data_IF_731898024461
#
_entry.id   IF_731898024461
#
_cell.length_a   1.000
_cell.length_b   1.000
_cell.length_c   1.000
_cell.angle_alpha   90.00
_cell.angle_beta   90.00
_cell.angle_gamma   90.00
#
_symmetry.space_group_name_H-M   'P 1'
#
loop_
_entity.id
_entity.type
_entity.pdbx_description
1 polymer ?
#
# COMPACT_ATOMS: atom_id res chain seq x y z
N UNK A 1 6.77 20.03 -65.49
CA UNK A 1 5.50 19.47 -64.76
C UNK A 1 5.97 19.31 -63.51
N UNK A 2 6.01 19.26 -62.04
CA UNK A 2 6.85 19.18 -60.86
C UNK A 2 6.22 18.81 -60.11
N UNK A 3 6.20 17.47 -59.50
CA UNK A 3 5.53 16.97 -58.93
C UNK A 3 5.86 16.03 -57.58
N UNK A 4 7.26 16.07 -57.72
CA UNK A 4 8.08 14.16 -57.51
C UNK A 4 8.46 14.80 -55.70
N UNK A 5 8.51 15.56 -55.65
CA UNK A 5 9.71 15.97 -54.65
C UNK A 5 9.11 16.37 -53.31
N UNK A 6 7.85 16.38 -53.04
CA UNK A 6 6.93 15.88 -51.97
C UNK A 6 6.27 15.62 -51.37
N UNK A 7 6.45 14.18 -52.24
CA UNK A 7 5.92 13.02 -51.41
C UNK A 7 6.85 12.24 -50.37
N UNK A 8 7.98 11.81 -50.60
CA UNK A 8 9.09 11.08 -50.02
C UNK A 8 9.88 12.27 -48.38
N UNK A 9 9.14 13.68 -48.13
CA UNK A 9 9.34 13.84 -47.00
C UNK A 9 8.75 14.03 -45.87
N UNK A 10 7.33 13.50 -46.40
CA UNK A 10 6.10 13.72 -45.12
C UNK A 10 6.40 12.25 -44.94
N UNK A 11 6.42 11.17 -45.48
CA UNK A 11 6.22 9.54 -45.22
C UNK A 11 7.22 9.35 -44.78
N UNK A 12 8.93 9.94 -44.61
CA UNK A 12 9.74 9.66 -43.59
C UNK A 12 9.47 10.27 -42.19
N UNK A 13 8.82 11.52 -42.27
CA UNK A 13 8.68 12.49 -40.96
C UNK A 13 7.48 11.43 -40.14
N UNK A 14 6.35 11.00 -40.90
CA UNK A 14 5.60 10.54 -40.21
C UNK A 14 5.64 8.83 -39.78
N UNK A 15 6.61 7.86 -40.39
CA UNK A 15 7.09 6.68 -40.01
C UNK A 15 8.07 6.57 -38.45
N UNK A 16 8.77 8.20 -38.18
CA UNK A 16 9.56 8.42 -36.99
C UNK A 16 8.98 8.71 -36.05
N UNK A 17 7.48 8.99 -36.15
CA UNK A 17 6.76 9.62 -34.52
C UNK A 17 5.92 8.31 -34.73
N UNK A 18 5.77 7.33 -35.45
CA UNK A 18 4.93 5.71 -34.50
C UNK A 18 6.06 4.79 -34.29
N UNK A 19 7.44 4.84 -35.14
CA UNK A 19 8.80 4.12 -34.25
C UNK A 19 8.97 4.69 -32.67
N UNK A 20 8.53 6.11 -32.43
CA UNK A 20 8.81 6.65 -31.48
C UNK A 20 7.61 5.94 -30.00
N UNK A 21 6.80 5.18 -30.17
CA UNK A 21 5.90 4.50 -29.33
C UNK A 21 6.86 3.65 -28.91
N UNK A 22 7.75 3.62 -27.44
CA UNK A 22 8.40 2.89 -26.97
C UNK A 22 7.74 2.11 -25.89
N UNK A 23 7.16 0.87 -25.62
CA UNK A 23 6.95 0.56 -24.53
C UNK A 23 7.42 0.68 -23.65
N UNK A 24 6.84 0.44 -21.90
CA UNK A 24 7.76 0.63 -20.65
C UNK A 24 9.06 0.38 -20.29
N UNK A 25 9.56 -0.24 -20.76
CA UNK A 25 10.95 -0.98 -20.79
C UNK A 25 11.36 -1.40 -19.61
N UNK A 26 12.26 -0.85 -17.97
CA UNK A 26 12.31 -1.52 -17.52
C UNK A 26 11.69 -0.98 -16.27
N UNK A 27 10.26 0.18 -16.88
CA UNK A 27 9.31 0.02 -15.85
C UNK A 27 7.92 -1.01 -15.77
N UNK A 28 7.94 -2.18 -16.84
CA UNK A 28 7.26 -2.95 -16.75
C UNK A 28 7.48 -4.10 -15.05
N UNK A 29 9.11 -3.71 -14.79
CA UNK A 29 9.54 -5.08 -13.69
C UNK A 29 9.03 -3.71 -12.38
N UNK A 30 9.17 -2.59 -12.40
CA UNK A 30 8.83 -1.52 -10.94
C UNK A 30 6.89 -2.36 -10.90
N UNK A 31 6.13 -1.77 -12.30
CA UNK A 31 4.88 -2.04 -12.15
C UNK A 31 4.44 -3.44 -11.14
N UNK A 32 4.79 -4.48 -12.04
CA UNK A 32 4.95 -5.93 -11.35
C UNK A 32 5.15 -6.17 -10.08
N UNK A 33 6.41 -5.52 -10.05
CA UNK A 33 7.21 -5.68 -8.10
C UNK A 33 5.66 -4.88 -7.19
N UNK A 34 4.91 -3.60 -7.51
CA UNK A 34 3.65 -3.17 -7.20
C UNK A 34 2.86 -4.08 -7.40
N UNK A 35 2.63 -4.76 -8.17
CA UNK A 35 1.08 -5.81 -8.59
C UNK A 35 1.61 -7.41 -7.26
N UNK A 36 2.78 -7.43 -7.01
CA UNK A 36 3.30 -8.40 -6.32
C UNK A 36 3.06 -8.18 -4.56
N UNK A 37 3.14 -6.89 -4.61
CA UNK A 37 3.03 -6.25 -3.55
C UNK A 37 2.20 -6.19 -2.85
N UNK A 38 0.73 -5.40 -3.63
CA UNK A 38 -0.78 -5.15 -3.78
C UNK A 38 -1.32 -6.91 -3.57
N UNK A 39 -0.84 -7.44 -4.13
CA UNK A 39 -1.72 -9.31 -3.86
C UNK A 39 -0.88 -9.50 -2.77
N UNK A 40 0.26 -8.67 -2.26
CA UNK A 40 0.52 -9.69 -0.78
C UNK A 40 -0.07 -8.48 0.29
N UNK A 41 -1.03 -7.24 0.09
CA UNK A 41 -1.56 -6.64 0.85
C UNK A 41 -0.41 -5.45 1.56
N UNK A 42 0.68 -5.28 0.63
CA UNK A 42 1.53 -4.00 1.39
C UNK A 42 1.69 -3.27 1.29
N UNK A 43 1.06 -2.71 -0.47
CA UNK A 43 0.59 -1.42 -0.75
C UNK A 43 -0.88 -1.16 -0.49
N UNK A 44 -1.42 0.78 -0.18
CA UNK A 44 -2.18 1.32 -0.07
C UNK A 44 -2.43 1.58 -1.81
N UNK A 45 -2.79 0.87 -3.04
CA UNK A 45 -2.15 1.16 -4.47
C UNK A 45 -3.03 2.08 -4.84
N UNK A 46 -3.05 2.92 -5.17
CA UNK A 46 -3.86 4.16 -5.92
C UNK A 46 -3.92 3.77 -7.34
N UNK A 47 -5.04 3.34 -8.18
CA UNK A 47 -4.66 3.03 -9.43
C UNK A 47 -4.79 4.10 -10.28
N UNK A 48 -5.44 5.47 -10.16
CA UNK A 48 -5.30 6.56 -11.08
C UNK A 48 -4.33 7.51 -11.70
N UNK A 49 -3.48 7.41 -10.16
CA UNK A 49 -2.21 7.81 -10.10
C UNK A 49 -1.16 6.99 -11.35
N UNK A 50 -0.94 6.09 -10.52
CA UNK A 50 -0.56 5.14 -11.52
C UNK A 50 -1.19 5.03 -12.76
N UNK A 51 -2.16 5.09 -13.03
CA UNK A 51 -2.22 5.09 -14.50
C UNK A 51 -1.83 6.61 -15.41
N UNK A 52 -1.85 7.61 -14.33
CA UNK A 52 -1.55 8.68 -14.86
C UNK A 52 0.02 8.59 -15.11
N UNK A 53 0.34 8.06 -14.28
CA UNK A 53 2.46 7.57 -14.65
C UNK A 53 2.19 6.93 -15.62
N UNK A 54 1.74 5.97 -16.28
CA UNK A 54 1.76 5.38 -17.33
C UNK A 54 1.56 5.64 -18.28
N UNK A 55 0.62 6.23 -18.55
CA UNK A 55 0.22 7.56 -19.73
C UNK A 55 1.78 8.34 -19.77
N UNK A 56 1.62 9.13 -18.79
CA UNK A 56 3.15 9.83 -18.54
C UNK A 56 4.55 9.20 -19.06
N UNK A 57 4.55 7.99 -18.58
CA UNK A 57 5.74 6.76 -19.09
C UNK A 57 5.24 6.69 -20.82
N UNK A 58 4.76 6.03 -21.35
CA UNK A 58 4.11 5.63 -22.48
C UNK A 58 4.40 7.21 -23.28
N UNK A 59 4.20 8.25 -23.21
CA UNK A 59 3.90 9.44 -24.41
C UNK A 59 5.09 9.40 -24.97
N UNK A 60 5.09 9.31 -26.27
CA UNK A 60 5.33 9.43 -27.67
C UNK A 60 6.77 10.23 -27.81
N UNK A 61 7.96 11.01 -26.71
CA UNK A 61 9.05 11.52 -26.80
C UNK A 61 9.64 11.28 -27.54
N UNK A 62 10.28 12.46 -28.78
CA UNK A 62 11.44 12.01 -29.86
C UNK A 62 12.51 11.61 -29.01
N UNK A 63 13.11 10.44 -29.50
CA UNK A 63 14.65 10.25 -29.16
C UNK A 63 15.59 11.14 -29.48
N UNK A 64 16.11 11.42 -28.02
CA UNK A 64 17.65 12.91 -27.72
C UNK A 64 17.69 12.75 -26.31
N UNK A 65 18.39 14.14 -26.12
CA UNK A 65 19.03 14.86 -24.70
C UNK A 65 16.97 14.95 -24.00
N UNK A 66 15.85 15.33 -24.55
CA UNK A 66 14.45 15.16 -23.90
C UNK A 66 14.48 14.05 -23.26
N UNK A 67 14.50 12.87 -24.21
CA UNK A 67 13.89 11.74 -24.04
C UNK A 67 14.84 10.88 -22.31
N UNK A 68 16.08 11.53 -22.54
CA UNK A 68 17.16 11.05 -21.24
C UNK A 68 16.43 12.14 -19.91
N UNK A 69 16.13 13.64 -20.05
CA UNK A 69 15.37 14.02 -19.04
C UNK A 69 14.34 14.17 -18.77
N UNK A 70 13.71 12.95 -19.80
CA UNK A 70 12.45 12.66 -18.85
C UNK A 70 12.53 11.27 -18.36
N UNK A 71 13.32 10.21 -19.04
CA UNK A 71 13.23 9.24 -18.13
C UNK A 71 14.26 9.62 -16.85
N UNK A 72 14.81 10.62 -17.02
CA UNK A 72 15.54 10.77 -15.48
C UNK A 72 14.21 11.81 -14.41
N UNK A 73 13.51 12.31 -15.10
CA UNK A 73 12.70 12.73 -14.08
C UNK A 73 11.22 11.77 -13.71
N UNK A 74 11.29 10.97 -14.63
CA UNK A 74 10.30 9.72 -14.31
C UNK A 74 10.74 8.40 -13.08
N UNK A 75 11.80 9.24 -13.06
CA UNK A 75 13.05 8.59 -11.77
C UNK A 75 12.33 8.42 -10.19
N UNK A 76 12.69 9.60 -10.19
CA UNK A 76 12.27 10.19 -8.76
C UNK A 76 10.75 10.30 -8.91
N UNK A 77 9.76 10.62 -9.65
CA UNK A 77 8.36 10.34 -10.00
C UNK A 77 8.08 9.12 -9.42
N UNK A 78 8.52 8.09 -10.17
CA UNK A 78 8.28 6.64 -9.72
C UNK A 78 8.54 6.36 -8.45
N UNK A 79 9.58 6.73 -7.56
CA UNK A 79 10.02 6.52 -6.10
C UNK A 79 8.71 7.46 -5.12
N UNK A 80 8.75 8.33 -5.64
CA UNK A 80 7.84 9.22 -4.72
C UNK A 80 6.30 8.46 -4.46
N UNK A 81 5.84 8.28 -6.33
CA UNK A 81 4.84 7.40 -6.12
C UNK A 81 5.03 5.75 -5.37
N UNK A 82 5.68 5.36 -5.49
CA UNK A 82 5.80 3.68 -4.83
C UNK A 82 5.97 4.06 -3.57
N UNK A 83 6.75 5.18 -2.87
CA UNK A 83 6.59 5.78 -1.20
C UNK A 83 5.13 6.19 -1.03
N UNK A 84 4.52 7.07 -1.77
CA UNK A 84 2.92 7.17 -1.46
C UNK A 84 2.18 6.19 -1.73
N UNK A 85 1.81 4.89 -2.30
CA UNK A 85 1.11 3.83 -2.36
C UNK A 85 1.51 2.83 -1.25
N UNK A 86 3.16 2.63 -0.59
CA UNK A 86 3.57 2.17 0.79
C UNK A 86 2.88 3.16 2.18
N UNK A 87 2.81 2.29 3.16
CA UNK A 87 2.22 1.87 4.50
C UNK A 87 3.28 2.33 4.97
N UNK A 88 4.73 3.28 4.62
CA UNK A 88 5.72 3.61 5.13
C UNK A 88 5.92 4.47 6.33
N UNK A 89 5.61 4.26 7.53
CA UNK A 89 5.68 5.56 8.39
C UNK A 89 6.90 6.69 8.08
N UNK A 90 6.13 7.88 8.31
CA UNK A 90 6.74 9.35 7.78
C UNK A 90 8.13 9.67 8.56
N UNK A 91 8.86 9.79 7.31
CA UNK A 91 10.49 10.41 7.64
C UNK A 91 10.53 10.94 9.23
N UNK A 92 9.48 12.19 9.65
CA UNK A 92 9.44 12.94 11.07
C UNK A 92 9.38 11.56 12.29
N UNK A 93 9.20 10.56 11.63
CA UNK A 93 8.90 9.44 13.08
C UNK A 93 10.08 9.13 13.31
N UNK A 94 11.35 9.03 12.31
CA UNK A 94 12.31 8.46 12.44
C UNK A 94 13.68 9.89 13.09
N UNK A 95 12.70 10.72 12.20
CA UNK A 95 13.88 12.40 12.96
C UNK A 95 13.78 12.66 13.69
N UNK A 96 12.30 12.38 14.72
CA UNK A 96 11.64 12.47 16.34
C UNK A 96 12.38 11.59 17.33
N UNK A 97 12.63 10.51 16.67
CA UNK A 97 13.72 9.25 17.73
C UNK A 97 14.75 9.83 17.68
N UNK A 98 15.30 11.27 16.40
CA UNK A 98 16.78 11.57 16.29
C UNK A 98 17.43 12.61 17.82
N UNK A 99 16.17 12.66 18.65
CA UNK A 99 16.69 13.11 19.72
C UNK A 99 17.46 12.17 21.27
N UNK A 100 17.05 11.21 20.66
CA UNK A 100 17.94 9.67 21.85
C UNK A 100 19.53 9.51 20.73
N UNK A 101 19.34 9.80 19.35
CA UNK A 101 20.05 9.09 18.54
C UNK A 101 21.68 8.95 18.73
N UNK A 102 22.31 9.46 19.81
CA UNK A 102 23.71 9.46 20.00
C UNK A 102 24.62 7.89 19.55
N UNK A 103 23.68 7.22 19.70
CA UNK A 103 24.05 5.82 19.20
C UNK A 103 23.74 5.43 17.69
N UNK A 104 23.91 6.17 16.80
CA UNK A 104 23.97 5.73 15.64
C UNK A 104 24.96 5.56 14.88
N UNK A 105 26.00 5.09 15.92
CA UNK A 105 27.46 4.00 15.15
C UNK A 105 27.29 3.73 13.41
N UNK A 106 27.76 3.35 13.12
CA UNK A 106 27.61 3.13 11.47
C UNK A 106 27.51 1.19 11.98
N UNK A 107 28.09 0.97 12.87
CA UNK A 107 28.33 -0.46 12.70
C UNK A 107 26.42 -0.92 13.14
N UNK A 108 25.96 -0.18 14.24
CA UNK A 108 24.70 -0.38 14.58
C UNK A 108 23.75 -0.37 13.32
N UNK A 109 23.84 1.08 12.47
CA UNK A 109 23.11 1.17 11.12
C UNK A 109 23.02 -0.10 10.08
N UNK A 110 24.46 -0.91 10.27
CA UNK A 110 24.80 -1.93 9.34
C UNK A 110 24.51 -3.15 9.78
N UNK A 111 24.02 -3.39 10.98
CA UNK A 111 23.27 -4.26 12.06
C UNK A 111 21.69 -3.74 11.93
N UNK A 112 21.13 -3.22 11.53
CA UNK A 112 19.96 -2.58 11.35
C UNK A 112 19.34 -2.73 10.40
N UNK A 113 20.43 -2.82 9.11
CA UNK A 113 20.08 -2.60 7.74
C UNK A 113 20.40 -4.34 7.18
N UNK A 114 20.87 -5.04 8.08
CA UNK A 114 21.05 -6.79 8.12
C UNK A 114 19.58 -7.06 8.24
N UNK A 115 19.02 -6.68 9.47
CA UNK A 115 18.21 -7.19 9.72
C UNK A 115 16.59 -6.75 9.11
N UNK A 116 16.69 -5.41 8.40
CA UNK A 116 15.48 -5.00 7.53
C UNK A 116 15.43 -5.40 6.50
N UNK A 117 16.80 -6.02 6.00
CA UNK A 117 16.90 -6.83 4.70
C UNK A 117 16.81 -8.34 5.31
N UNK A 118 15.64 -8.59 4.52
CA UNK A 118 14.95 -10.09 4.48
C UNK A 118 15.50 -11.08 3.27
N UNK A 119 16.48 -11.75 2.90
CA UNK A 119 17.02 -12.41 1.84
C UNK A 119 15.82 -13.20 1.27
N UNK A 120 14.86 -13.21 1.78
CA UNK A 120 13.40 -14.05 1.38
C UNK A 120 12.92 -13.31 0.38
N UNK A 121 12.89 -11.54 0.69
CA UNK A 121 12.33 -10.96 -0.46
C UNK A 121 13.18 -10.44 -1.53
N UNK A 122 14.28 -10.40 -0.86
CA UNK A 122 15.77 -10.36 -2.03
C UNK A 122 15.71 -11.53 -3.23
N UNK A 123 15.04 -12.61 -2.36
CA UNK A 123 15.06 -14.16 -3.47
C UNK A 123 13.82 -13.79 -4.51
N UNK A 124 12.90 -13.77 -3.77
CA UNK A 124 11.68 -13.76 -4.59
C UNK A 124 11.35 -12.37 -5.83
N UNK A 125 11.89 -11.50 -5.12
CA UNK A 125 12.17 -9.78 -6.38
C UNK A 125 13.44 -10.11 -7.46
N UNK A 126 14.46 -11.22 -6.90
CA UNK A 126 15.04 -11.57 -8.11
C UNK A 126 14.46 -12.82 -8.92
N UNK A 127 13.81 -13.77 -8.06
CA UNK A 127 13.04 -14.65 -8.84
C UNK A 127 11.99 -13.93 -10.04
N UNK A 128 11.36 -13.26 -9.65
CA UNK A 128 10.32 -12.50 -10.12
C UNK A 128 11.22 -11.91 -11.34
N UNK A 129 12.36 -10.91 -10.98
CA UNK A 129 13.26 -10.66 -12.50
C UNK A 129 13.62 -11.52 -13.33
N UNK A 130 14.04 -13.02 -13.22
CA UNK A 130 14.06 -13.71 -14.01
C UNK A 130 12.99 -14.42 -14.61
N UNK A 131 11.77 -14.51 -13.67
CA UNK A 131 10.38 -15.16 -14.32
C UNK A 131 10.41 -13.83 -15.48
N UNK A 132 9.79 -12.49 -15.16
CA UNK A 132 9.86 -11.06 -16.38
C UNK A 132 10.73 -11.51 -17.05
N UNK A 133 11.73 -11.78 -17.53
CA UNK A 133 12.66 -11.65 -18.41
C UNK A 133 12.47 -12.76 -19.04
N UNK A 134 12.38 -13.89 -18.92
CA UNK A 134 11.83 -14.96 -19.43
C UNK A 134 10.79 -14.74 -20.36
N UNK A 135 9.86 -14.53 -19.61
CA UNK A 135 8.01 -14.14 -20.34
C UNK A 135 8.21 -12.97 -21.33
N UNK A 136 9.59 -12.11 -20.49
CA UNK A 136 9.64 -10.65 -21.76
C UNK A 136 10.44 -11.26 -23.41
N UNK A 137 10.58 -12.53 -23.61
CA UNK A 137 10.60 -12.82 -24.74
C UNK A 137 9.84 -13.93 -25.42
N UNK A 138 8.61 -14.00 -24.76
CA UNK A 138 7.63 -14.45 -25.92
C UNK A 138 6.86 -13.63 -25.72
N UNK A 139 6.02 -12.72 -25.17
CA UNK A 139 5.02 -11.78 -24.67
C UNK A 139 5.45 -10.03 -24.36
N UNK A 140 4.77 -9.15 -24.89
CA UNK A 140 4.91 -7.86 -24.56
C UNK A 140 3.82 -7.80 -23.61
N UNK A 141 4.65 -7.09 -22.21
CA UNK A 141 3.80 -7.58 -20.74
C UNK A 141 3.48 -5.87 -21.18
N UNK A 142 3.61 -4.84 -21.38
CA UNK A 142 3.23 -3.41 -21.47
C UNK A 142 1.50 -3.27 -21.16
N UNK A 143 0.95 -4.19 -22.69
CA UNK A 143 -0.54 -4.15 -22.38
C UNK A 143 -1.24 -4.99 -21.30
N UNK A 144 -0.56 -5.84 -20.82
CA UNK A 144 -1.47 -6.43 -19.40
C UNK A 144 -0.82 -5.69 -18.27
N UNK A 145 -0.15 -5.12 -18.04
CA UNK A 145 -0.10 -3.64 -17.09
C UNK A 145 -1.28 -2.76 -16.94
N UNK A 146 -1.43 -1.89 -18.33
CA UNK A 146 -2.28 -1.18 -18.98
C UNK A 146 -3.50 -1.64 -18.64
N UNK A 147 -3.56 -3.11 -19.30
CA UNK A 147 -5.10 -3.62 -18.99
C UNK A 147 -5.52 -3.88 -17.49
N UNK A 148 -4.47 -4.41 -16.74
CA UNK A 148 -4.63 -4.05 -15.22
C UNK A 148 -4.49 -2.88 -14.41
N UNK A 149 -4.38 -2.09 -15.18
CA UNK A 149 -4.41 -0.79 -14.21
C UNK A 149 -6.01 -0.04 -15.27
N UNK A 150 -6.45 -0.25 -15.95
CA UNK A 150 -7.95 0.08 -16.40
C UNK A 150 -8.82 -0.76 -15.80
N UNK A 151 -8.92 -2.27 -15.43
CA UNK A 151 -9.09 -3.04 -14.83
C UNK A 151 -9.74 -2.80 -13.43
N UNK A 152 -8.46 -2.57 -12.61
CA UNK A 152 -8.50 -1.78 -11.02
C UNK A 152 -9.27 -1.03 -10.71
N UNK A 153 -8.91 0.08 -11.85
CA UNK A 153 -9.55 1.79 -11.69
C UNK A 153 -11.08 1.09 -11.97
N UNK A 154 -11.22 0.45 -13.15
CA UNK A 154 -12.97 -0.14 -13.30
C UNK A 154 -14.01 -0.50 -11.67
N UNK A 155 -12.92 -1.63 -11.01
CA UNK A 155 -13.33 -2.13 -9.90
C UNK A 155 -13.71 -1.33 -9.02
N UNK A 156 -12.89 -0.27 -8.78
CA UNK A 156 -13.00 1.09 -7.57
C UNK A 156 -13.85 2.50 -7.93
N UNK A 157 -13.72 2.10 -9.29
CA UNK A 157 -14.90 3.42 -9.83
C UNK A 157 -16.10 2.75 -9.88
N UNK A 158 -16.66 1.55 -9.84
CA UNK A 158 -17.20 0.84 -10.35
C UNK A 158 -18.11 -0.08 -8.96
N UNK A 159 -17.90 -0.23 -7.79
CA UNK A 159 -17.92 -1.00 -6.82
C UNK A 159 -17.92 0.10 -5.73
N UNK A 160 -18.91 -0.64 -4.48
CA UNK A 160 -18.56 -0.44 -3.54
C UNK A 160 -16.98 -0.70 -2.91
N UNK A 161 -16.39 -0.27 -1.58
CA UNK A 161 -15.20 -0.89 -1.69
C UNK A 161 -15.12 -2.23 -1.11
N UNK A 162 -15.82 -3.33 -1.84
CA UNK A 162 -14.88 -4.46 -1.86
C UNK A 162 -13.48 -4.77 -1.54
N UNK A 163 -13.27 -5.00 -0.69
CA UNK A 163 -11.97 -5.96 -0.40
C UNK A 163 -11.86 -7.24 -1.17
N UNK A 164 -10.43 -6.99 -2.23
CA UNK A 164 -10.53 -8.03 -2.78
C UNK A 164 -9.50 -9.46 -2.64
N UNK A 165 -8.83 -8.75 -0.97
CA UNK A 165 -8.43 -9.61 0.23
C UNK A 165 -9.28 -10.67 1.23
N UNK A 166 -9.82 -11.45 1.89
CA UNK A 166 -9.89 -11.75 3.07
C UNK A 166 -9.15 -10.41 3.67
N UNK A 167 -10.29 -9.51 3.78
CA UNK A 167 -10.07 -8.94 5.30
C UNK A 167 -10.07 -9.75 6.82
N UNK A 168 -9.47 -9.94 7.45
CA UNK A 168 -9.40 -10.25 8.28
C UNK A 168 -10.98 -9.64 9.16
N UNK A 169 -11.77 -9.86 9.03
CA UNK A 169 -13.51 -9.59 9.51
C UNK A 169 -13.28 -11.20 10.14
N UNK A 170 -12.89 -11.26 11.18
CA UNK A 170 -13.07 -12.03 12.73
C UNK A 170 -14.81 -11.83 12.61
N UNK A 171 -15.19 -13.07 12.01
CA UNK A 171 -16.59 -13.11 12.10
C UNK A 171 -17.05 -14.57 11.47
N UNK A 172 -17.62 -15.02 11.74
CA UNK A 172 -18.46 -16.80 11.49
C UNK A 172 -17.94 -17.64 10.59
N UNK A 173 -17.43 -18.58 12.13
CA UNK A 173 -17.55 -19.76 12.18
C UNK A 173 -18.48 -20.83 11.45
N UNK A 174 -18.16 -22.06 10.98
CA UNK A 174 -18.52 -22.96 10.34
C UNK A 174 -17.40 -24.50 10.85
N UNK A 175 -17.67 -24.73 12.08
CA UNK A 175 -17.37 -26.28 12.26
C UNK A 175 -18.89 -27.06 13.55
N UNK A 176 -19.90 -27.38 13.01
CA UNK A 176 -20.38 -28.90 13.44
C UNK A 176 -20.02 -29.48 15.00
N UNK A 177 -21.23 -29.55 15.79
CA UNK A 177 -21.70 -30.21 16.83
C UNK A 177 -20.39 -31.81 16.91
N UNK A 178 -20.13 -31.95 18.17
CA UNK A 178 -20.34 -33.08 19.13
C UNK A 178 -20.11 -32.96 20.59
N UNK A 179 -21.05 -33.07 21.30
CA UNK A 179 -21.65 -33.47 22.72
C UNK A 179 -20.19 -33.54 23.44
N UNK A 180 -20.02 -32.76 24.62
CA UNK A 180 -20.31 -32.74 25.91
C UNK A 180 -20.46 -31.58 27.09
N UNK A 181 -20.72 -31.11 28.06
CA UNK A 181 -21.29 -32.50 28.88
C UNK A 181 -21.60 -31.89 30.73
N UNK A 182 -22.80 -31.52 30.65
CA UNK A 182 -23.25 -31.26 32.53
C UNK A 182 -22.53 -30.07 33.13
N UNK A 183 -23.93 -29.26 33.91
CA UNK A 183 -22.96 -27.98 34.63
C UNK A 183 -22.83 -28.03 35.83
N UNK A 184 -21.68 -26.56 35.67
CA UNK A 184 -21.61 -26.49 36.68
C UNK A 184 -21.32 -24.80 37.22
N UNK A 185 -22.40 -24.50 38.39
CA UNK A 185 -22.23 -23.09 38.57
C UNK A 185 -21.60 -22.58 39.59
N UNK A 186 -20.35 -21.07 39.80
CA UNK A 186 -20.00 -20.89 40.75
C UNK A 186 -19.45 -19.54 40.05
N UNK A 187 -19.80 -18.51 40.97
CA UNK A 187 -19.46 -17.05 40.86
C UNK A 187 -18.00 -16.75 40.89
N UNK A 188 -18.05 -15.97 39.79
CA UNK A 188 -15.97 -15.52 39.78
C UNK A 188 -16.33 -13.78 39.01
N UNK A 189 -15.78 -13.24 40.49
CA UNK A 189 -15.93 -11.88 39.53
C UNK A 189 -14.68 -11.74 38.56
N UNK A 190 -14.36 -11.07 37.83
CA UNK A 190 -13.25 -11.40 36.69
C UNK A 190 -11.88 -10.78 36.80
N UNK A 191 -11.25 -11.42 37.52
CA UNK A 191 -10.00 -11.23 38.15
C UNK A 191 -9.01 -10.92 36.78
N UNK A 192 -8.75 -10.22 36.39
CA UNK A 192 -7.99 -9.79 34.93
C UNK A 192 -7.19 -11.10 35.24
N UNK A 193 -6.60 -12.13 34.58
CA UNK A 193 -5.71 -13.23 33.97
C UNK A 193 -5.35 -12.96 32.67
N UNK A 194 -4.37 -11.64 32.79
CA UNK A 194 -3.69 -11.56 31.45
C UNK A 194 -2.51 -12.59 31.10
N UNK A 195 -3.06 -13.86 31.49
CA UNK A 195 -1.76 -14.70 31.40
C UNK A 195 -2.10 -16.23 30.71
N UNK A 196 -3.61 -16.43 29.85
CA UNK A 196 -3.38 -16.83 28.97
C UNK A 196 -3.30 -17.14 27.65
N UNK A 197 -2.99 -18.03 26.66
CA UNK A 197 -2.57 -17.90 25.87
C UNK A 197 -3.67 -16.92 24.60
N UNK A 198 -3.07 -16.26 23.72
CA UNK A 198 -3.12 -15.27 22.58
C UNK A 198 -4.34 -16.27 21.57
N UNK A 199 -5.77 -17.00 22.04
CA UNK A 199 -6.14 -17.64 21.15
C UNK A 199 -7.42 -16.51 20.81
N UNK A 200 -7.99 -16.86 19.93
CA UNK A 200 -9.57 -15.94 19.13
C UNK A 200 -10.29 -15.84 20.45
N UNK A 201 -10.73 -17.26 21.07
CA UNK A 201 -11.35 -17.73 22.46
C UNK A 201 -11.43 -16.39 23.67
N UNK A 202 -9.70 -16.34 23.91
CA UNK A 202 -9.86 -15.64 25.17
C UNK A 202 -9.43 -14.44 24.82
N UNK A 203 -9.51 -13.55 23.28
CA UNK A 203 -9.29 -12.84 23.02
C UNK A 203 -10.97 -12.23 23.14
N UNK A 204 -12.13 -12.70 22.67
CA UNK A 204 -13.60 -12.59 22.74
C UNK A 204 -13.76 -12.66 23.98
N UNK A 205 -13.19 -13.25 25.03
CA UNK A 205 -14.18 -13.29 26.45
C UNK A 205 -13.90 -11.88 27.46
N UNK A 206 -12.15 -12.11 26.53
CA UNK A 206 -11.70 -10.69 26.98
C UNK A 206 -11.77 -9.48 27.05
N UNK A 207 -12.52 -9.11 25.57
CA UNK A 207 -13.06 -8.15 24.61
C UNK A 207 -14.19 -7.66 25.47
N UNK A 208 -15.31 -8.79 25.91
CA UNK A 208 -16.71 -8.86 26.36
C UNK A 208 -16.78 -8.41 27.56
N UNK A 209 -15.60 -9.10 28.89
CA UNK A 209 -15.64 -8.81 30.04
C UNK A 209 -15.12 -6.71 30.01
N UNK A 210 -14.08 -6.40 28.83
CA UNK A 210 -13.76 -5.10 29.23
C UNK A 210 -14.82 -3.80 28.70
N UNK A 211 -15.48 -4.53 27.44
CA UNK A 211 -16.77 -3.62 27.07
C UNK A 211 -17.94 -4.11 28.48
N UNK A 212 -18.14 -4.77 29.14
CA UNK A 212 -19.29 -4.98 30.28
C UNK A 212 -18.31 -3.97 31.25
N UNK A 213 -17.25 -3.98 31.70
CA UNK A 213 -17.04 -2.90 32.52
C UNK A 213 -16.92 -1.34 32.12
N UNK A 214 -16.63 -1.11 30.91
CA UNK A 214 -16.82 0.31 30.53
C UNK A 214 -18.04 0.81 30.46
N UNK A 215 -19.22 0.08 30.34
CA UNK A 215 -20.85 0.45 30.36
C UNK A 215 -21.22 1.21 32.29
N UNK A 216 -20.58 1.08 32.99
CA UNK A 216 -20.77 0.94 34.36
C UNK A 216 -20.02 2.25 34.61
N UNK A 217 -19.00 2.59 33.79
CA UNK A 217 -18.36 4.20 34.00
C UNK A 217 -18.75 5.12 33.28
N UNK A 218 -19.47 6.60 33.97
CA UNK A 218 -19.98 7.29 33.47
C UNK A 218 -19.51 8.66 34.40
N UNK A 219 -19.26 9.78 33.07
CA UNK A 219 -18.80 11.08 34.33
C UNK A 219 -20.34 11.85 34.34
N UNK A 220 -20.91 11.79 35.97
CA UNK A 220 -22.03 13.29 36.24
C UNK A 220 -21.67 14.40 35.86
N UNK A 221 -21.92 15.11 35.12
CA UNK A 221 -21.73 16.48 35.07
C UNK A 221 -22.65 17.28 36.02
N UNK A 222 -22.59 18.43 36.17
CA UNK A 222 -23.08 19.29 37.67
C UNK A 222 -23.98 19.65 37.13
N UNK A 223 -25.19 19.66 37.34
CA UNK A 223 -26.92 20.55 36.65
C UNK A 223 -26.47 21.39 36.50
N UNK A 224 -25.65 22.22 36.93
CA UNK A 224 -25.84 23.40 36.76
C UNK A 224 -24.58 23.91 36.96
N UNK A 225 -24.10 26.03 36.38
CA UNK A 225 -23.19 25.77 36.68
C UNK A 225 -23.10 27.30 37.99
N UNK A 226 -22.06 27.32 38.71
CA UNK A 226 -22.00 28.06 39.92
C UNK A 226 -22.38 29.42 39.53
N UNK A 227 -23.28 29.48 40.54
CA UNK A 227 -23.76 31.12 40.49
C UNK A 227 -22.73 32.15 40.37
N UNK A 228 -22.65 33.07 39.26
CA UNK A 228 -22.01 33.72 38.85
C UNK A 228 -21.77 35.02 40.22
N UNK A 229 -20.67 35.31 40.82
CA UNK A 229 -20.36 36.49 41.95
C UNK A 229 -21.15 37.62 41.50
N UNK A 230 -22.43 38.34 42.17
CA UNK A 230 -22.80 39.77 42.11
C UNK A 230 -21.45 40.77 41.78
N UNK A 231 -21.13 41.01 40.57
CA UNK A 231 -20.03 42.29 40.82
C UNK A 231 -21.20 43.52 40.75
N UNK A 232 -21.41 44.14 42.28
CA UNK A 232 -21.83 45.32 42.55
C UNK A 232 -20.69 46.25 42.27
N UNK A 233 -21.50 47.46 40.51
CA UNK A 233 -20.80 48.45 40.51
C UNK A 233 -20.90 49.48 41.44
N UNK A 234 -19.93 50.06 42.36
CA UNK A 234 -19.65 51.05 42.78
C UNK A 234 -18.33 51.74 42.79
#
# INVERSE_FOLDING_TARGET
MNKENISSKTESSDKKLWTNWRGLRGWNYYFLIKFALLWGGYLNFHPLENLVFIAFLLFPLPEGLLRKTWDWIAFPVGIILFYYDTWLPGIDSIISMNSQATALSFSYMLELAQRFINWQWIGAGFALLVGYLFISQWVRITPFIVGAMIWLNLIILSGPAISLLPTASTGNSTSTTATSGTPATTTNSAALSTQEPPTDHNLSAYYDGFIQQQKELYTQFPAALPPMPNRSIY
#
